data_IF_021055232540
#
_entry.id   IF_021055232540
#
_cell.length_a   1.000
_cell.length_b   1.000
_cell.length_c   1.000
_cell.angle_alpha   90.00
_cell.angle_beta   90.00
_cell.angle_gamma   90.00
#
_symmetry.space_group_name_H-M   'P 1'
#
loop_
_entity.id
_entity.type
_entity.pdbx_description
1 polymer ?
#
# COMPACT_ATOMS: atom_id res chain seq x y z
N UNK A 1 -22.87 44.64 -13.44
CA UNK A 1 -22.24 43.76 -14.19
C UNK A 1 -20.74 43.52 -13.17
N UNK A 2 -20.39 44.84 -12.50
CA UNK A 2 -19.05 44.47 -11.55
C UNK A 2 -19.14 43.50 -10.14
N UNK A 3 -20.26 43.36 -9.85
CA UNK A 3 -19.77 41.63 -8.90
C UNK A 3 -19.57 40.85 -9.70
N UNK A 4 -19.58 40.45 -10.95
CA UNK A 4 -19.92 39.12 -11.59
C UNK A 4 -18.36 38.84 -12.52
N UNK A 5 -17.85 40.47 -12.39
CA UNK A 5 -16.41 40.04 -12.97
C UNK A 5 -15.40 40.20 -12.11
N UNK A 6 -15.52 40.07 -10.69
CA UNK A 6 -14.78 40.03 -9.89
C UNK A 6 -14.90 39.14 -8.87
N UNK A 7 -15.90 38.01 -9.96
CA UNK A 7 -16.12 36.62 -9.29
C UNK A 7 -15.55 35.93 -10.64
N UNK A 8 -15.56 36.67 -11.57
CA UNK A 8 -14.89 35.34 -12.97
C UNK A 8 -13.05 36.08 -13.06
N UNK A 9 -12.76 37.02 -11.89
CA UNK A 9 -11.16 37.44 -11.63
C UNK A 9 -10.45 36.94 -10.95
N UNK A 10 -11.78 36.28 -9.95
CA UNK A 10 -11.40 35.14 -8.68
C UNK A 10 -10.95 33.96 -9.65
N UNK A 11 -12.29 33.33 -10.35
CA UNK A 11 -12.15 32.40 -11.10
C UNK A 11 -11.00 32.30 -12.42
N UNK A 12 -10.75 33.09 -13.15
CA UNK A 12 -9.62 33.12 -13.95
C UNK A 12 -8.03 32.84 -13.45
N UNK A 13 -7.54 33.08 -12.04
CA UNK A 13 -6.07 32.44 -11.41
C UNK A 13 -6.39 31.10 -11.13
N UNK A 14 -7.34 30.39 -11.03
CA UNK A 14 -7.56 28.91 -11.24
C UNK A 14 -7.64 27.91 -12.36
N UNK A 15 -7.06 27.68 -12.93
CA UNK A 15 -7.56 26.28 -13.72
C UNK A 15 -8.53 25.38 -13.91
N UNK A 16 -9.64 25.45 -14.48
CA UNK A 16 -11.43 25.05 -14.51
C UNK A 16 -11.74 24.48 -16.18
N UNK A 17 -11.09 23.81 -16.43
CA UNK A 17 -11.97 22.92 -17.71
C UNK A 17 -12.91 22.15 -17.05
N UNK A 18 -13.27 21.79 -15.79
CA UNK A 18 -13.85 20.98 -15.07
C UNK A 18 -15.05 21.09 -14.20
N UNK A 19 -15.40 22.72 -14.13
CA UNK A 19 -16.69 23.56 -13.24
C UNK A 19 -18.08 22.88 -13.65
N UNK A 20 -18.33 22.66 -15.05
CA UNK A 20 -19.55 22.39 -15.62
C UNK A 20 -20.02 20.92 -15.53
N UNK A 21 -18.43 20.09 -15.37
CA UNK A 21 -18.88 18.80 -15.12
C UNK A 21 -19.20 18.61 -13.72
N UNK A 22 -19.04 19.27 -12.63
CA UNK A 22 -19.10 19.47 -11.68
C UNK A 22 -20.41 19.79 -10.75
N UNK A 23 -21.18 21.01 -11.78
CA UNK A 23 -22.34 21.21 -11.79
C UNK A 23 -22.92 20.33 -12.71
N UNK A 24 -23.04 19.45 -13.59
CA UNK A 24 -23.95 18.62 -13.85
C UNK A 24 -24.52 17.41 -12.70
N UNK A 25 -23.16 17.07 -11.96
CA UNK A 25 -23.52 16.27 -10.84
C UNK A 25 -24.12 17.04 -9.92
N UNK A 26 -24.18 18.03 -9.14
CA UNK A 26 -24.87 18.32 -8.74
C UNK A 26 -26.31 19.03 -9.06
N UNK A 27 -26.95 18.88 -10.31
CA UNK A 27 -27.99 19.15 -11.23
C UNK A 27 -28.69 17.43 -11.27
N UNK A 28 -28.45 16.32 -11.02
CA UNK A 28 -29.05 15.53 -11.48
C UNK A 28 -29.71 14.25 -10.62
N UNK A 29 -29.44 14.69 -9.59
CA UNK A 29 -30.29 13.95 -8.49
C UNK A 29 -30.64 14.16 -7.46
N UNK A 30 -32.34 14.34 -6.90
CA UNK A 30 -33.18 14.63 -5.74
C UNK A 30 -34.07 13.91 -5.68
N UNK A 31 -34.08 13.64 -4.19
CA UNK A 31 -34.65 12.65 -3.39
C UNK A 31 -34.19 11.26 -2.98
N UNK A 32 -33.89 11.44 -1.37
CA UNK A 32 -32.94 10.20 -0.83
C UNK A 32 -31.43 10.49 -1.27
N UNK A 33 -31.15 11.66 -2.37
CA UNK A 33 -29.77 11.87 -3.03
C UNK A 33 -29.07 12.90 -2.31
N UNK A 34 -29.04 13.52 -1.38
CA UNK A 34 -28.43 14.73 -1.11
C UNK A 34 -27.27 14.27 -0.35
N UNK A 35 -27.35 13.15 0.90
CA UNK A 35 -26.37 13.34 1.44
C UNK A 35 -24.75 12.64 0.25
N UNK A 36 -25.54 11.94 -0.46
CA UNK A 36 -24.88 10.98 -1.11
C UNK A 36 -24.20 12.13 -2.52
N UNK A 37 -25.26 12.77 -2.89
CA UNK A 37 -24.46 14.17 -3.82
C UNK A 37 -23.65 14.95 -3.34
N UNK A 38 -23.63 15.84 -1.78
CA UNK A 38 -22.67 16.31 -0.90
C UNK A 38 -21.36 15.14 -1.33
N UNK A 39 -21.50 13.86 -0.72
CA UNK A 39 -20.49 13.02 -0.50
C UNK A 39 -19.86 12.72 -2.09
N UNK A 40 -20.67 13.34 -3.27
CA UNK A 40 -19.97 13.12 -4.19
C UNK A 40 -19.20 14.54 -5.08
N UNK A 41 -19.89 15.35 -4.29
CA UNK A 41 -19.47 17.15 -4.77
C UNK A 41 -17.68 16.95 -4.08
N UNK A 42 -18.06 16.82 -2.61
CA UNK A 42 -16.26 16.67 -1.48
C UNK A 42 -15.44 15.84 -2.72
N UNK A 43 -15.49 14.39 -2.97
CA UNK A 43 -15.12 13.44 -3.51
C UNK A 43 -14.18 14.36 -4.96
N UNK A 44 -15.48 14.20 -5.83
CA UNK A 44 -15.19 14.99 -6.94
C UNK A 44 -14.18 16.42 -7.11
N UNK A 45 -14.56 17.26 -5.88
CA UNK A 45 -13.87 19.00 -6.07
C UNK A 45 -12.59 18.12 -5.23
N UNK A 46 -12.00 17.50 -4.16
CA UNK A 46 -10.89 17.14 -3.67
C UNK A 46 -10.03 16.41 -5.12
N UNK A 47 -10.47 15.45 -5.98
CA UNK A 47 -9.63 15.40 -7.05
C UNK A 47 -9.37 16.48 -8.40
N UNK A 48 -9.90 17.17 -8.53
CA UNK A 48 -9.47 18.43 -8.87
C UNK A 48 -8.94 19.85 -8.30
N UNK A 49 -8.74 19.12 -6.79
CA UNK A 49 -7.84 20.19 -6.06
C UNK A 49 -8.64 21.17 -5.23
N UNK A 50 -9.76 21.29 -5.86
CA UNK A 50 -10.85 22.37 -5.22
C UNK A 50 -10.89 22.16 -3.62
N UNK A 51 -9.56 22.43 -2.63
CA UNK A 51 -9.99 22.08 -1.43
C UNK A 51 -10.77 22.52 -0.46
N UNK A 52 -11.42 23.99 -0.65
CA UNK A 52 -12.12 25.02 0.07
C UNK A 52 -13.84 24.35 -0.36
N UNK A 53 -13.87 24.15 -1.66
CA UNK A 53 -15.27 23.01 -1.97
C UNK A 53 -15.51 22.04 -1.07
N UNK A 54 -13.98 20.97 -1.18
CA UNK A 54 -14.25 19.49 -0.48
C UNK A 54 -14.42 20.03 1.06
N UNK A 55 -13.40 20.39 1.70
CA UNK A 55 -14.10 21.22 3.04
C UNK A 55 -15.17 21.51 2.88
N UNK A 56 -15.83 22.48 2.49
CA UNK A 56 -17.23 23.04 3.05
C UNK A 56 -18.35 21.75 2.46
N UNK A 57 -18.32 20.79 1.76
CA UNK A 57 -18.94 19.62 1.88
C UNK A 57 -18.88 18.80 2.51
N UNK A 58 -17.64 18.52 2.65
CA UNK A 58 -17.29 17.48 4.26
C UNK A 58 -17.93 18.05 5.45
N UNK A 59 -17.41 19.37 5.60
CA UNK A 59 -18.36 19.39 7.03
C UNK A 59 -20.08 19.55 7.26
N UNK A 60 -20.65 19.98 6.00
CA UNK A 60 -21.37 19.99 5.94
C UNK A 60 -22.43 18.36 5.56
N UNK A 61 -21.70 17.22 5.20
CA UNK A 61 -21.80 15.90 5.30
C UNK A 61 -22.06 15.24 6.84
N UNK A 62 -21.10 15.75 7.39
CA UNK A 62 -20.66 15.34 8.78
C UNK A 62 -21.48 15.82 9.72
N UNK A 63 -22.76 17.48 9.52
CA UNK A 63 -23.21 17.84 10.37
C UNK A 63 -24.43 17.02 9.74
N UNK A 64 -24.87 16.89 8.65
CA UNK A 64 -26.33 16.23 8.50
C UNK A 64 -26.56 14.45 8.06
N UNK A 65 -25.45 14.02 8.46
CA UNK A 65 -25.05 12.62 8.56
C UNK A 65 -25.00 11.83 9.94
N UNK A 66 -25.89 10.76 10.54
CA UNK A 66 -26.16 10.08 11.54
C UNK A 66 -24.22 9.57 11.69
N UNK A 67 -23.68 9.50 12.98
CA UNK A 67 -22.31 8.97 13.09
C UNK A 67 -22.18 7.62 13.08
N UNK A 68 -23.34 6.36 12.63
CA UNK A 68 -23.17 5.14 11.91
C UNK A 68 -23.21 4.93 10.50
N UNK A 69 -23.25 6.31 10.04
CA UNK A 69 -23.63 6.47 8.25
C UNK A 69 -21.95 6.04 8.10
N UNK A 70 -21.96 4.80 7.09
CA UNK A 70 -20.77 4.46 6.50
C UNK A 70 -19.52 5.01 5.55
N UNK A 71 -19.98 6.25 5.12
CA UNK A 71 -19.11 7.38 4.64
C UNK A 71 -18.53 8.06 4.83
N UNK A 72 -18.70 8.54 6.58
CA UNK A 72 -18.06 9.32 7.29
C UNK A 72 -16.66 8.87 7.11
N UNK A 73 -16.21 7.09 7.44
CA UNK A 73 -14.94 7.29 7.48
C UNK A 73 -13.96 7.74 6.21
N UNK A 74 -14.67 8.04 5.07
CA UNK A 74 -14.35 8.45 3.89
C UNK A 74 -14.12 10.13 3.99
N UNK A 75 -15.47 10.88 4.44
CA UNK A 75 -14.85 12.14 4.58
C UNK A 75 -13.93 12.66 5.67
N UNK A 76 -14.14 12.17 6.71
CA UNK A 76 -12.88 12.13 7.78
C UNK A 76 -11.67 12.11 7.41
N UNK A 77 -11.18 11.00 6.40
CA UNK A 77 -9.64 10.99 5.64
C UNK A 77 -9.59 12.50 4.85
N UNK A 78 -10.68 12.83 3.83
CA UNK A 78 -10.85 13.47 2.70
C UNK A 78 -10.48 14.75 3.75
N UNK A 79 -10.87 14.79 5.01
CA UNK A 79 -10.80 16.54 5.29
C UNK A 79 -9.15 16.63 6.09
N UNK A 80 -9.20 15.14 6.68
CA UNK A 80 -7.32 15.04 7.22
C UNK A 80 -6.36 15.26 5.92
N UNK A 81 -6.75 14.92 4.58
CA UNK A 81 -5.34 15.47 3.40
C UNK A 81 -6.13 16.73 3.02
N UNK A 82 -7.14 17.30 2.95
CA UNK A 82 -7.88 18.71 2.79
C UNK A 82 -6.65 19.90 3.24
N UNK A 83 -6.82 19.38 5.01
CA UNK A 83 -6.19 19.77 6.12
C UNK A 83 -4.66 19.70 6.16
N UNK A 84 -4.38 18.49 5.57
CA UNK A 84 -2.41 18.17 5.30
C UNK A 84 -2.07 18.65 4.25
N UNK A 85 -2.76 18.87 3.21
CA UNK A 85 -2.24 20.21 1.86
C UNK A 85 -2.76 21.34 2.31
N UNK A 86 -3.93 21.70 2.45
CA UNK A 86 -3.88 23.30 2.82
C UNK A 86 -3.19 23.34 4.34
N UNK A 87 -2.04 22.96 5.30
CA UNK A 87 -1.36 23.38 6.29
C UNK A 87 -2.40 23.94 7.32
N UNK A 88 -3.67 23.70 7.63
CA UNK A 88 -4.72 24.03 8.33
C UNK A 88 -4.49 23.19 9.42
N UNK A 89 -3.46 23.57 10.51
CA UNK A 89 -2.98 22.79 11.88
C UNK A 89 -4.51 22.61 12.74
N UNK A 90 -5.13 24.20 12.70
CA UNK A 90 -6.55 23.93 13.69
C UNK A 90 -7.16 23.22 13.30
N UNK A 91 -7.98 23.38 12.15
CA UNK A 91 -9.08 21.99 11.75
C UNK A 91 -8.59 20.89 12.23
N UNK A 92 -7.54 20.65 11.32
CA UNK A 92 -6.73 18.88 11.77
C UNK A 92 -7.10 18.92 13.19
N UNK A 93 -6.19 19.34 13.75
CA UNK A 93 -6.82 19.40 15.58
C UNK A 93 -8.45 18.81 16.21
N UNK A 94 -8.76 20.29 15.71
CA UNK A 94 -10.54 20.64 16.37
C UNK A 94 -11.56 19.85 15.22
N UNK A 95 -11.25 19.74 14.18
CA UNK A 95 -12.49 18.83 13.37
C UNK A 95 -12.15 17.46 13.15
N UNK A 96 -10.57 17.03 13.33
CA UNK A 96 -10.72 16.19 12.45
C UNK A 96 -9.97 14.72 13.46
N UNK A 97 -9.08 15.20 14.50
CA UNK A 97 -8.62 14.29 15.33
C UNK A 97 -9.92 14.22 16.10
N UNK A 98 -10.42 15.39 17.01
CA UNK A 98 -11.15 15.42 18.05
C UNK A 98 -12.35 14.96 17.67
N UNK A 99 -12.91 14.75 16.38
CA UNK A 99 -14.37 13.99 15.61
C UNK A 99 -14.07 12.62 15.53
N UNK A 100 -12.58 12.33 15.04
CA UNK A 100 -11.86 11.10 15.19
C UNK A 100 -12.19 10.19 16.09
N UNK A 101 -11.53 10.63 17.38
CA UNK A 101 -11.55 10.40 18.93
C UNK A 101 -13.06 9.70 19.12
N UNK A 102 -13.95 11.04 19.36
CA UNK A 102 -15.50 10.68 19.53
C UNK A 102 -16.37 9.85 18.79
N UNK A 103 -16.32 9.22 17.36
CA UNK A 103 -16.45 8.72 16.52
C UNK A 103 -15.78 7.44 16.46
N UNK A 104 -14.97 7.23 17.21
CA UNK A 104 -13.87 5.87 16.99
C UNK A 104 -14.23 4.28 16.84
N UNK A 105 -15.42 4.35 17.62
CA UNK A 105 -16.53 2.98 17.51
C UNK A 105 -16.60 2.78 16.21
N UNK A 106 -17.42 3.52 15.64
CA UNK A 106 -17.99 3.84 14.25
C UNK A 106 -17.00 4.09 13.06
N UNK A 107 -15.49 4.26 12.97
CA UNK A 107 -14.88 4.03 12.15
C UNK A 107 -13.62 2.82 12.17
N UNK A 108 -13.58 1.79 10.93
CA UNK A 108 -12.81 1.35 11.39
C UNK A 108 -11.06 1.05 11.73
N UNK A 109 -10.77 1.15 12.30
CA UNK A 109 -9.10 1.17 12.97
C UNK A 109 -8.19 1.25 11.71
N UNK A 110 -8.41 0.41 10.53
CA UNK A 110 -7.20 1.45 9.61
C UNK A 110 -7.66 3.00 9.05
N UNK A 111 -8.89 3.16 9.19
CA UNK A 111 -9.42 4.23 8.50
C UNK A 111 -8.65 5.43 9.67
N UNK A 112 -8.60 4.84 10.95
CA UNK A 112 -8.30 5.61 12.24
C UNK A 112 -6.72 6.15 12.01
N UNK A 113 -5.90 4.78 11.77
CA UNK A 113 -4.67 5.60 11.75
C UNK A 113 -4.24 5.76 10.74
N UNK A 114 -5.07 5.66 9.57
CA UNK A 114 -4.57 7.19 8.48
C UNK A 114 -4.91 8.42 8.61
N UNK A 115 -6.10 8.68 8.93
CA UNK A 115 -6.28 9.93 9.61
C UNK A 115 -5.30 10.42 11.02
N UNK A 116 -4.86 9.66 11.80
CA UNK A 116 -4.31 9.99 12.60
C UNK A 116 -2.65 10.15 12.56
N UNK A 117 -1.93 9.39 11.32
CA UNK A 117 -1.01 9.29 10.98
C UNK A 117 -0.78 10.96 10.11
N UNK A 118 -1.83 11.28 9.40
CA UNK A 118 -1.96 12.64 8.56
C UNK A 118 -1.79 13.87 9.28
N UNK A 119 -2.53 13.57 10.46
CA UNK A 119 -2.91 14.87 12.28
C UNK A 119 -1.82 14.63 12.65
N UNK A 120 -1.08 13.60 13.02
CA UNK A 120 -0.39 13.55 13.78
C UNK A 120 1.35 14.22 13.19
N UNK A 121 1.16 14.10 12.14
CA UNK A 121 2.74 14.23 11.02
C UNK A 121 2.38 16.04 10.42
N UNK A 122 1.11 16.15 10.66
CA UNK A 122 0.71 17.62 10.53
C UNK A 122 0.91 18.61 11.69
N UNK A 123 0.65 18.15 13.03
CA UNK A 123 1.15 18.78 14.04
C UNK A 123 2.30 19.02 14.49
N UNK A 124 2.92 18.02 14.01
CA UNK A 124 4.50 17.93 14.27
C UNK A 124 5.54 18.77 13.37
N UNK A 125 4.74 18.71 12.03
CA UNK A 125 6.02 19.36 11.05
C UNK A 125 5.64 20.88 11.33
N UNK A 126 4.16 21.06 12.10
CA UNK A 126 4.37 22.60 12.41
C UNK A 126 4.58 22.82 13.61
N UNK A 127 5.62 21.96 14.60
CA UNK A 127 6.28 22.55 16.05
C UNK A 127 4.85 21.84 17.01
N UNK A 128 4.24 21.79 16.81
CA UNK A 128 2.99 21.61 17.65
C UNK A 128 3.50 20.51 18.93
N UNK A 129 2.79 20.45 20.53
CA UNK A 129 3.47 19.25 20.40
C UNK A 129 2.29 18.12 20.49
N UNK A 130 3.05 17.05 20.46
CA UNK A 130 1.96 15.78 19.87
C UNK A 130 2.04 14.71 20.86
N UNK A 131 2.43 15.15 22.25
CA UNK A 131 2.10 14.37 23.52
C UNK A 131 0.76 13.34 23.86
N UNK A 132 0.11 14.87 23.94
CA UNK A 132 -1.34 14.31 24.15
C UNK A 132 -2.07 14.42 23.26
N UNK A 133 -1.63 13.78 21.72
CA UNK A 133 -2.65 13.55 20.41
C UNK A 133 -1.92 11.57 20.72
N UNK A 134 -0.69 11.34 21.01
CA UNK A 134 -0.35 10.42 21.10
C UNK A 134 -0.49 9.59 22.22
N UNK A 135 -0.99 9.88 23.23
CA UNK A 135 -1.60 9.28 24.68
C UNK A 135 -2.76 9.49 24.13
N UNK A 136 -3.88 10.11 23.74
CA UNK A 136 -5.49 10.02 23.27
C UNK A 136 -5.74 8.70 22.45
N UNK A 137 -4.62 8.48 21.28
CA UNK A 137 -4.98 7.79 20.29
C UNK A 137 -3.64 6.18 20.89
N UNK A 138 -3.21 6.23 21.47
CA UNK A 138 -2.18 5.11 22.50
C UNK A 138 -2.94 3.64 22.08
N UNK A 139 -4.22 3.43 21.77
CA UNK A 139 -5.04 2.36 21.50
C UNK A 139 -4.31 1.94 19.90
N UNK A 140 -4.57 2.59 19.24
CA UNK A 140 -3.96 2.72 17.97
C UNK A 140 -2.61 2.29 17.89
N UNK A 141 -2.02 1.94 19.00
CA UNK A 141 -0.47 2.26 18.65
C UNK A 141 0.34 0.66 19.53
N UNK A 142 -1.09 0.04 20.24
CA UNK A 142 -1.08 -1.20 20.63
C UNK A 142 -0.32 -2.20 19.80
N UNK A 143 0.48 -3.00 20.25
CA UNK A 143 1.37 -3.98 19.54
C UNK A 143 0.67 -5.32 19.43
N UNK A 144 0.54 -5.73 18.17
CA UNK A 144 -0.46 -7.21 18.15
C UNK A 144 -0.12 -7.91 19.66
N UNK A 145 -1.40 -8.86 19.77
CA UNK A 145 -0.34 -10.55 20.71
C UNK A 145 0.33 -11.17 20.21
N UNK A 146 1.57 -11.06 20.64
CA UNK A 146 2.09 -12.42 19.62
C UNK A 146 2.04 -13.83 20.14
N UNK A 147 2.34 -13.97 19.33
CA UNK A 147 2.65 -15.73 19.37
C UNK A 147 4.42 -16.49 19.48
N UNK A 148 4.00 -17.31 20.43
CA UNK A 148 5.94 -17.85 20.08
C UNK A 148 5.79 -18.66 18.78
N UNK A 149 6.83 -18.21 18.02
CA UNK A 149 6.87 -19.10 16.64
C UNK A 149 7.85 -20.50 16.95
N UNK A 150 7.06 -21.33 16.25
CA UNK A 150 7.83 -22.35 16.44
C UNK A 150 9.30 -22.87 16.17
N UNK A 151 10.38 -23.81 16.54
CA UNK A 151 11.91 -23.63 15.95
C UNK A 151 12.51 -23.41 14.71
N UNK A 152 11.48 -24.06 14.01
CA UNK A 152 11.86 -23.28 12.57
C UNK A 152 11.54 -22.10 11.61
N UNK A 153 11.05 -21.45 12.38
CA UNK A 153 10.57 -20.21 12.43
C UNK A 153 11.19 -19.36 13.33
N UNK A 154 12.43 -19.81 14.05
CA UNK A 154 12.79 -18.60 15.13
C UNK A 154 13.36 -17.64 14.31
N UNK A 155 14.17 -17.76 13.14
CA UNK A 155 14.78 -16.40 11.98
C UNK A 155 14.07 -15.66 11.44
N UNK A 156 12.71 -15.88 12.29
CA UNK A 156 12.16 -14.33 11.47
C UNK A 156 11.56 -13.70 13.22
N UNK A 157 12.28 -13.94 14.25
CA UNK A 157 12.15 -12.99 15.68
C UNK A 157 12.78 -11.63 15.58
N UNK A 158 12.32 -10.69 15.74
CA UNK A 158 11.06 -10.31 15.89
C UNK A 158 10.16 -10.34 14.71
N UNK A 159 8.92 -11.12 14.67
CA UNK A 159 7.86 -11.85 13.74
C UNK A 159 7.15 -10.84 12.94
N UNK A 160 8.60 -10.23 12.36
CA UNK A 160 8.14 -9.81 10.96
C UNK A 160 7.34 -10.15 9.82
N UNK A 161 6.50 -9.92 9.26
CA UNK A 161 5.54 -10.82 8.00
C UNK A 161 5.37 -12.35 8.17
N UNK A 162 5.15 -12.84 9.58
CA UNK A 162 4.80 -13.85 9.81
C UNK A 162 3.89 -13.68 10.45
N UNK A 163 2.45 -14.67 9.77
CA UNK A 163 1.18 -14.89 10.73
C UNK A 163 0.88 -15.96 10.66
N UNK A 164 -0.07 -16.12 11.40
CA UNK A 164 -0.87 -17.63 11.61
C UNK A 164 -1.84 -17.43 10.50
N UNK A 165 -1.97 -18.85 9.74
CA UNK A 165 -2.81 -18.78 8.94
C UNK A 165 -4.21 -19.50 9.45
N UNK A 166 -5.12 -19.10 10.06
CA UNK A 166 -6.24 -19.64 10.79
C UNK A 166 -7.91 -20.08 9.23
N UNK A 167 -7.41 -20.39 8.12
CA UNK A 167 -8.51 -20.35 6.91
C UNK A 167 -8.67 -19.37 6.27
N UNK A 168 -8.37 -18.30 6.82
CA UNK A 168 -8.75 -17.00 6.19
C UNK A 168 -7.73 -16.86 5.18
N UNK A 169 -7.95 -15.87 3.79
CA UNK A 169 -7.52 -15.35 2.94
C UNK A 169 -7.28 -13.71 3.21
N UNK A 170 -7.63 -13.38 4.62
CA UNK A 170 -7.48 -11.82 5.05
C UNK A 170 -6.72 -12.25 6.10
N UNK A 171 -4.93 -11.24 6.52
CA UNK A 171 -4.75 -11.84 7.41
C UNK A 171 -3.85 -10.21 7.29
N UNK A 172 -3.09 -10.39 8.79
CA UNK A 172 -2.16 -9.37 9.25
C UNK A 172 -3.06 -8.02 9.80
N UNK A 173 -2.22 -6.76 9.91
CA UNK A 173 -2.85 -6.25 10.53
C UNK A 173 -1.77 -4.62 10.32
N UNK A 174 -2.61 -3.57 9.31
CA UNK A 174 -1.89 -2.02 9.64
C UNK A 174 -1.27 -1.79 10.79
N UNK A 175 0.17 -0.90 10.66
CA UNK A 175 0.71 -0.65 11.71
C UNK A 175 1.13 0.80 11.42
N UNK A 176 1.59 1.85 12.64
CA UNK A 176 2.15 2.70 12.81
C UNK A 176 3.36 3.08 13.17
N UNK A 177 4.55 3.02 12.17
CA UNK A 177 6.11 3.24 12.52
C UNK A 177 6.62 4.79 12.79
N UNK A 178 6.81 4.78 14.13
CA UNK A 178 7.44 6.00 14.16
C UNK A 178 9.22 5.79 14.05
N UNK A 179 9.14 6.95 12.86
CA UNK A 179 10.76 7.03 12.69
C UNK A 179 11.31 7.48 13.69
N UNK A 180 12.29 6.59 13.86
CA UNK A 180 13.80 6.86 14.87
C UNK A 180 14.58 8.25 14.73
N UNK A 181 14.84 7.84 13.39
CA UNK A 181 15.83 8.89 12.72
C UNK A 181 15.28 9.83 11.42
N UNK A 182 16.05 10.32 11.08
CA UNK A 182 15.76 10.66 9.67
C UNK A 182 16.26 10.26 8.56
N UNK A 183 15.40 9.46 7.66
CA UNK A 183 15.09 8.02 7.35
C UNK A 183 14.22 8.73 5.85
N UNK A 184 14.27 7.45 4.95
CA UNK A 184 14.03 7.35 3.53
C UNK A 184 12.69 6.24 3.81
N UNK A 185 11.75 6.26 2.65
CA UNK A 185 11.37 4.98 2.44
C UNK A 185 11.83 3.56 1.81
N UNK A 186 12.99 3.66 1.42
CA UNK A 186 13.71 2.67 0.97
C UNK A 186 14.23 2.63 2.80
N UNK A 187 14.91 2.99 3.51
CA UNK A 187 15.29 2.25 4.61
C UNK A 187 14.55 1.83 5.65
N UNK A 188 13.02 2.93 5.94
CA UNK A 188 11.83 1.96 6.48
C UNK A 188 11.61 0.67 6.02
N UNK A 189 11.04 1.27 4.33
CA UNK A 189 11.08 -0.21 3.60
C UNK A 189 12.34 -1.39 4.05
N UNK A 190 13.22 -1.37 4.35
CA UNK A 190 14.17 -2.21 4.94
C UNK A 190 13.88 -2.88 6.43
N UNK A 191 14.08 -2.08 7.04
CA UNK A 191 13.71 -1.69 9.01
C UNK A 191 12.13 -2.66 9.07
N UNK A 192 11.07 -2.60 8.25
CA UNK A 192 9.85 -2.79 8.14
C UNK A 192 9.23 -4.17 7.31
N UNK A 193 10.23 -3.92 6.64
CA UNK A 193 10.19 -5.62 5.56
C UNK A 193 8.92 -5.11 4.57
N UNK A 194 9.00 -4.01 4.04
CA UNK A 194 7.91 -3.11 2.82
C UNK A 194 8.36 -2.82 2.23
N UNK A 195 7.61 -3.23 0.68
CA UNK A 195 8.30 -2.48 -0.40
C UNK A 195 7.83 -0.90 -0.97
N UNK A 196 9.11 -0.52 -1.43
CA UNK A 196 8.62 1.12 -1.36
C UNK A 196 7.08 1.38 -2.29
N UNK A 197 7.01 1.26 -3.21
CA UNK A 197 5.61 1.66 -3.51
C UNK A 197 4.45 1.28 -2.53
N UNK A 198 4.58 0.08 -1.84
CA UNK A 198 3.30 -0.35 -0.59
C UNK A 198 3.68 1.11 0.11
N UNK A 199 4.80 1.39 0.61
CA UNK A 199 4.79 2.07 1.75
C UNK A 199 4.28 3.65 0.96
N UNK A 200 4.86 4.33 -0.54
CA UNK A 200 4.45 5.43 -1.19
C UNK A 200 2.67 5.45 -1.07
N UNK A 201 2.57 4.54 -1.61
CA UNK A 201 0.61 4.22 -1.28
C UNK A 201 -0.14 4.13 -0.50
N UNK A 202 0.73 3.78 1.09
CA UNK A 202 -0.19 3.85 1.85
C UNK A 202 -0.14 4.94 2.52
N UNK A 203 0.88 6.56 2.11
CA UNK A 203 1.34 7.27 2.88
C UNK A 203 1.90 8.60 2.00
N UNK A 204 0.68 8.81 0.72
CA UNK A 204 0.92 9.76 -0.19
C UNK A 204 0.92 11.42 0.24
N UNK A 205 1.13 11.44 1.21
CA UNK A 205 1.09 13.40 1.44
C UNK A 205 2.37 13.48 2.46
N UNK A 206 3.20 12.17 2.72
CA UNK A 206 5.16 12.04 3.11
C UNK A 206 5.81 11.99 2.24
N UNK A 207 6.66 12.82 2.18
CA UNK A 207 8.19 12.93 1.32
C UNK A 207 8.50 11.62 2.13
N UNK A 208 8.86 10.67 0.60
CA UNK A 208 9.55 9.31 0.85
C UNK A 208 11.05 9.76 1.19
N UNK A 209 11.47 10.74 0.63
CA UNK A 209 12.95 11.21 0.77
C UNK A 209 13.86 11.77 2.36
N UNK A 210 12.28 12.20 2.93
CA UNK A 210 12.81 12.68 4.18
C UNK A 210 11.50 12.32 5.24
N UNK A 211 11.53 11.49 5.78
CA UNK A 211 10.75 11.23 7.18
C UNK A 211 11.95 11.45 7.92
N UNK A 212 11.24 12.61 8.64
CA UNK A 212 12.02 13.23 10.01
C UNK A 212 11.68 12.45 11.47
N UNK A 213 12.73 12.35 12.32
CA UNK A 213 12.66 11.94 13.35
C UNK A 213 11.05 11.70 13.87
N UNK A 214 10.52 10.96 14.43
CA UNK A 214 9.51 10.64 15.15
C UNK A 214 8.05 11.24 14.28
N UNK A 215 8.45 11.38 13.08
CA UNK A 215 7.10 11.05 11.99
C UNK A 215 6.66 9.72 12.02
N UNK A 216 4.79 9.73 11.96
CA UNK A 216 4.49 8.48 12.23
C UNK A 216 4.60 7.49 10.22
N UNK A 217 4.48 6.93 9.84
CA UNK A 217 4.10 5.97 8.93
C UNK A 217 3.10 5.00 9.16
N UNK A 218 2.26 5.16 8.07
CA UNK A 218 1.48 4.13 8.09
C UNK A 218 2.06 2.70 7.68
N UNK A 219 2.32 1.51 7.60
CA UNK A 219 3.10 0.39 7.49
C UNK A 219 1.52 -0.35 7.39
N UNK A 220 1.39 -0.86 5.60
CA UNK A 220 0.23 -1.30 5.04
C UNK A 220 1.08 -3.22 5.64
N UNK A 221 -0.24 -3.87 6.36
CA UNK A 221 0.27 -5.32 6.82
C UNK A 221 -0.53 -6.02 6.35
N UNK A 222 -2.15 -5.56 6.47
CA UNK A 222 -2.96 -6.47 6.20
C UNK A 222 -3.34 -6.54 5.08
N UNK A 223 -3.76 -7.83 4.37
CA UNK A 223 -3.29 -8.32 2.88
C UNK A 223 -4.32 -9.21 2.94
N UNK A 224 -4.87 -9.75 1.05
CA UNK A 224 -5.36 -10.61 1.25
C UNK A 224 -4.33 -11.88 0.53
N UNK A 225 -4.46 -12.87 0.29
CA UNK A 225 -3.72 -13.99 -0.41
C UNK A 225 -4.23 -13.80 -2.06
N UNK A 226 -3.39 -13.57 -3.15
CA UNK A 226 -3.66 -13.39 -3.82
C UNK A 226 -4.06 -15.45 -4.48
N UNK A 227 -3.93 -15.54 -4.35
CA UNK A 227 -4.93 -17.19 -4.47
C UNK A 227 -6.03 -17.07 -4.05
N UNK A 228 -7.26 -17.85 -4.62
CA UNK A 228 -8.58 -17.57 -4.36
C UNK A 228 -8.60 -19.29 -3.56
N UNK A 229 -8.07 -20.77 -3.96
CA UNK A 229 -7.61 -21.53 -2.57
C UNK A 229 -5.71 -22.18 -2.43
N UNK A 230 -5.40 -21.31 -1.47
CA UNK A 230 -4.20 -21.25 -1.17
C UNK A 230 -3.67 -22.70 -0.77
N UNK A 231 -2.77 -23.13 -0.83
CA UNK A 231 -2.13 -24.87 -0.47
C UNK A 231 -0.92 -24.01 0.46
N UNK A 232 -0.59 -25.32 1.64
CA UNK A 232 0.50 -25.56 2.21
C UNK A 232 2.04 -25.33 1.39
N UNK A 233 2.83 -25.47 1.56
CA UNK A 233 3.84 -25.78 0.62
C UNK A 233 3.98 -24.72 -0.63
N UNK A 234 3.26 -24.03 -0.57
CA UNK A 234 3.54 -23.00 -2.44
C UNK A 234 4.05 -21.80 -2.01
N UNK A 235 4.81 -21.28 -3.12
CA UNK A 235 4.72 -19.70 -3.26
C UNK A 235 3.87 -19.26 -4.02
N UNK A 236 3.37 -17.97 -3.78
CA UNK A 236 2.56 -17.28 -4.50
C UNK A 236 3.16 -15.53 -4.83
N UNK A 237 3.32 -15.42 -5.82
CA UNK A 237 4.09 -13.85 -6.03
C UNK A 237 2.63 -13.25 -6.56
N UNK A 238 2.84 -11.85 -6.34
CA UNK A 238 1.76 -11.00 -7.06
C UNK A 238 2.55 -10.04 -7.27
N UNK A 239 2.76 -9.79 -8.76
CA UNK A 239 3.83 -8.67 -9.52
C UNK A 239 3.01 -7.52 -9.76
N UNK A 240 1.96 -6.81 -9.56
CA UNK A 240 1.10 -5.62 -9.26
C UNK A 240 1.45 -5.57 -8.20
N UNK A 241 1.48 -5.87 -6.75
CA UNK A 241 1.59 -5.69 -5.48
C UNK A 241 2.74 -5.96 -5.11
N UNK A 242 4.21 -6.72 -5.65
CA UNK A 242 5.51 -6.71 -5.69
C UNK A 242 5.83 -7.48 -4.35
N UNK A 243 4.92 -8.57 -4.44
CA UNK A 243 4.73 -9.20 -2.96
C UNK A 243 4.84 -10.86 -3.13
N UNK A 244 5.70 -11.61 -2.52
CA UNK A 244 5.68 -13.02 -2.18
C UNK A 244 5.22 -13.59 -1.13
N UNK A 245 4.45 -14.80 -1.48
CA UNK A 245 3.67 -15.13 0.06
C UNK A 245 4.37 -16.82 0.15
N UNK A 246 4.54 -17.36 1.19
CA UNK A 246 4.97 -18.66 1.59
C UNK A 246 4.08 -19.13 2.46
N UNK A 247 3.22 -20.40 2.05
CA UNK A 247 2.39 -20.93 3.07
C UNK A 247 2.73 -21.98 3.26
N UNK A 248 3.15 -22.45 4.59
CA UNK A 248 3.41 -23.55 5.20
C UNK A 248 2.65 -24.10 6.38
N UNK A 249 3.23 -25.90 6.22
CA UNK A 249 2.72 -26.13 8.13
C UNK A 249 3.75 -26.95 8.35
N UNK A 250 3.76 -25.79 10.24
CA UNK A 250 4.83 -26.36 11.10
C UNK A 250 4.09 -26.86 12.01
N UNK A 251 4.38 -27.82 12.81
CA UNK A 251 3.74 -28.11 13.64
C UNK A 251 2.24 -28.36 14.03
N UNK A 252 1.87 -29.30 12.70
CA UNK A 252 0.38 -28.85 12.65
C UNK A 252 -0.33 -27.88 12.51
N UNK A 253 0.37 -26.64 12.45
CA UNK A 253 -0.30 -24.74 12.41
C UNK A 253 -0.27 -24.94 10.84
N UNK A 254 -0.81 -23.88 10.27
CA UNK A 254 -0.84 -23.00 9.60
C UNK A 254 0.03 -21.59 9.40
N UNK A 255 0.61 -21.39 8.42
CA UNK A 255 1.40 -20.38 8.77
C UNK A 255 1.81 -18.89 7.19
N UNK A 256 1.60 -18.27 7.36
CA UNK A 256 1.77 -17.03 5.76
C UNK A 256 2.77 -16.58 6.32
N UNK A 257 3.90 -16.49 5.25
CA UNK A 257 4.96 -15.89 5.43
C UNK A 257 5.13 -15.01 3.69
N UNK A 258 5.36 -13.08 4.43
CA UNK A 258 5.30 -12.52 2.83
C UNK A 258 6.75 -11.51 3.25
N UNK A 259 7.16 -11.31 2.01
CA UNK A 259 8.22 -10.47 1.68
C UNK A 259 7.87 -9.39 0.44
N UNK A 260 8.45 -8.58 0.97
CA UNK A 260 8.16 -7.28 -0.92
C UNK A 260 9.46 -8.23 -1.99
N UNK A 261 9.15 -7.67 -2.95
CA UNK A 261 10.01 -8.11 -4.04
C UNK A 261 10.44 -6.91 -5.38
N UNK A 262 11.42 -6.71 -5.85
CA UNK A 262 11.12 -6.47 -6.80
C UNK A 262 11.63 -7.13 -8.06
N UNK A 263 11.24 -6.21 -9.22
CA UNK A 263 10.46 -7.34 -10.27
C UNK A 263 11.43 -6.65 -11.48
N UNK A 264 10.53 -7.08 -12.79
CA UNK A 264 10.87 -6.80 -14.23
C UNK A 264 10.83 -5.41 -14.44
N UNK A 265 11.43 -4.92 -15.03
CA UNK A 265 10.88 -3.31 -15.86
C UNK A 265 9.61 -4.10 -16.77
N UNK A 266 9.02 -2.78 -17.39
CA UNK A 266 8.03 -3.01 -18.43
C UNK A 266 8.48 -3.77 -19.57
N UNK A 267 9.96 -3.26 -19.76
CA UNK A 267 10.50 -3.81 -21.13
C UNK A 267 11.15 -5.22 -20.49
N UNK A 268 11.44 -5.37 -19.95
CA UNK A 268 11.96 -7.02 -19.12
C UNK A 268 11.02 -7.48 -18.01
N UNK A 269 10.26 -7.72 -18.66
CA UNK A 269 9.47 -8.27 -17.79
C UNK A 269 9.30 -9.49 -16.62
N UNK A 270 9.07 -9.65 -15.41
CA UNK A 270 8.60 -11.20 -14.87
C UNK A 270 7.64 -12.29 -15.43
N UNK A 271 8.46 -13.18 -15.09
CA UNK A 271 7.55 -13.92 -15.48
C UNK A 271 5.51 -14.65 -15.26
N UNK A 272 4.64 -14.47 -15.89
CA UNK A 272 3.27 -15.12 -15.26
C UNK A 272 3.39 -16.74 -15.86
N UNK A 273 2.51 -17.22 -14.33
CA UNK A 273 2.57 -19.18 -14.60
C UNK A 273 2.68 -19.44 -13.63
N UNK A 274 3.02 -20.61 -13.75
CA UNK A 274 3.48 -21.77 -12.52
C UNK A 274 4.25 -22.54 -12.97
N UNK A 275 5.20 -22.47 -11.93
CA UNK A 275 6.70 -23.06 -12.03
C UNK A 275 6.57 -23.87 -10.66
N UNK A 276 7.81 -24.30 -10.73
CA UNK A 276 8.75 -24.92 -9.75
C UNK A 276 9.97 -24.59 -9.42
N UNK A 277 10.83 -24.69 -8.02
CA UNK A 277 11.78 -24.08 -7.67
C UNK A 277 12.62 -25.73 -8.10
N UNK A 278 13.49 -25.23 -9.26
CA UNK A 278 14.40 -26.40 -9.90
C UNK A 278 15.95 -26.70 -9.35
N UNK A 279 16.21 -25.89 -8.75
CA UNK A 279 17.77 -25.28 -8.08
C UNK A 279 17.97 -24.43 -6.74
N UNK A 280 18.89 -24.82 -6.33
CA UNK A 280 19.01 -23.65 -4.96
C UNK A 280 20.41 -23.24 -4.88
N UNK A 281 21.49 -22.14 -5.04
CA UNK A 281 22.76 -22.09 -4.85
C UNK A 281 22.70 -21.09 -4.00
N UNK A 282 23.63 -21.27 -3.11
CA UNK A 282 24.29 -20.50 -2.43
C UNK A 282 25.44 -19.73 -2.62
N UNK A 283 25.31 -18.01 -2.38
CA UNK A 283 26.76 -17.22 -2.31
C UNK A 283 26.53 -17.63 -4.63
N UNK A 284 25.49 -17.33 -5.03
CA UNK A 284 25.96 -17.85 -6.39
C UNK A 284 27.12 -16.76 -7.10
N UNK A 285 27.83 -17.28 -8.21
CA UNK A 285 28.40 -16.50 -9.28
C UNK A 285 26.97 -16.07 -10.14
N UNK A 286 27.42 -14.45 -10.65
CA UNK A 286 26.50 -13.89 -11.48
C UNK A 286 27.12 -14.54 -13.28
N UNK A 287 26.62 -15.10 -13.79
CA UNK A 287 26.82 -15.21 -15.22
C UNK A 287 26.57 -13.69 -16.29
N UNK A 288 26.77 -13.12 -16.77
CA UNK A 288 26.43 -12.42 -17.31
C UNK A 288 25.62 -12.47 -18.64
N UNK A 289 24.31 -12.00 -18.77
CA UNK A 289 23.39 -12.48 -19.80
C UNK A 289 23.86 -11.75 -20.98
N UNK A 290 23.85 -12.18 -22.03
CA UNK A 290 24.23 -12.02 -23.26
C UNK A 290 23.61 -10.49 -23.48
N UNK A 291 22.38 -10.23 -23.49
CA UNK A 291 21.29 -8.88 -23.96
C UNK A 291 22.11 -7.63 -22.63
N UNK A 292 22.65 -8.06 -21.27
CA UNK A 292 22.79 -7.19 -20.11
C UNK A 292 24.69 -6.89 -20.63
N UNK A 293 25.48 -8.01 -21.45
CA UNK A 293 26.41 -7.53 -22.01
C UNK A 293 26.48 -6.78 -23.32
N UNK A 294 25.50 -6.52 -24.08
CA UNK A 294 25.30 -5.88 -24.89
C UNK A 294 24.67 -4.49 -25.01
N UNK A 295 23.86 -4.23 -23.61
CA UNK A 295 23.31 -3.04 -23.23
C UNK A 295 24.93 -2.11 -21.90
N UNK A 296 25.65 -3.03 -21.87
CA UNK A 296 26.79 -2.95 -21.28
C UNK A 296 28.38 -3.17 -21.26
N UNK A 297 28.68 -3.57 -22.10
CA UNK A 297 30.15 -4.27 -22.78
C UNK A 297 31.04 -4.14 -21.80
N UNK A 298 31.36 -3.74 -20.73
CA UNK A 298 32.54 -3.36 -19.83
C UNK A 298 32.03 -3.85 -18.52
N UNK A 299 30.93 -4.78 -18.43
CA UNK A 299 30.52 -6.25 -17.65
C UNK A 299 31.94 -7.58 -17.48
N UNK A 300 32.09 -8.34 -16.55
CA UNK A 300 33.14 -8.99 -16.68
C UNK A 300 31.95 -10.17 -17.44
N UNK A 301 32.13 -11.17 -17.76
CA UNK A 301 31.37 -12.81 -18.14
C UNK A 301 30.86 -13.62 -16.69
N UNK A 302 31.75 -12.71 -15.61
CA UNK A 302 31.58 -13.57 -14.33
C UNK A 302 31.85 -12.56 -13.30
N UNK A 303 30.49 -12.38 -12.63
CA UNK A 303 30.88 -11.61 -11.35
C UNK A 303 30.62 -12.67 -10.25
N UNK A 304 31.39 -12.78 -9.70
CA UNK A 304 32.25 -13.92 -8.32
C UNK A 304 30.95 -13.33 -7.28
N UNK A 305 31.07 -14.42 -5.76
CA UNK A 305 30.56 -14.13 -4.94
C UNK A 305 30.67 -12.72 -3.81
N UNK A 306 30.06 -11.99 -3.63
CA UNK A 306 30.31 -11.07 -3.24
C UNK A 306 29.16 -9.88 -3.00
N UNK A 307 30.39 -8.83 -2.02
CA UNK A 307 29.16 -7.63 -1.98
C UNK A 307 28.53 -6.53 -3.05
N UNK A 308 29.60 -6.83 -4.29
CA UNK A 308 29.03 -6.64 -5.75
C UNK A 308 28.60 -7.39 -6.45
N UNK A 309 27.75 -9.17 -5.93
CA UNK A 309 27.23 -9.42 -7.39
C UNK A 309 25.52 -9.11 -6.96
N UNK A 310 25.32 -9.06 -8.07
CA UNK A 310 23.59 -8.45 -8.06
C UNK A 310 22.99 -9.63 -7.71
N UNK A 311 23.55 -10.95 -7.73
CA UNK A 311 22.04 -11.98 -7.61
C UNK A 311 22.32 -12.22 -5.76
N UNK A 312 22.83 -11.30 -5.04
CA UNK A 312 22.91 -11.46 -3.35
C UNK A 312 23.51 -12.76 -2.98
N UNK A 313 23.09 -13.00 -2.05
CA UNK A 313 23.62 -13.86 -0.69
C UNK A 313 22.75 -15.51 -1.41
N UNK A 314 21.69 -15.18 -1.76
CA UNK A 314 20.89 -16.53 -2.26
C UNK A 314 19.93 -16.60 -3.33
N UNK A 315 20.09 -17.69 -4.39
CA UNK A 315 19.37 -17.75 -5.64
C UNK A 315 18.34 -19.48 -5.85
N UNK A 316 17.71 -19.33 -6.37
CA UNK A 316 16.73 -20.21 -6.52
C UNK A 316 16.08 -20.09 -7.89
N UNK A 317 16.05 -21.02 -9.04
CA UNK A 317 15.72 -21.09 -10.04
C UNK A 317 14.62 -21.37 -10.23
N UNK A 318 13.56 -20.91 -11.07
CA UNK A 318 11.84 -21.51 -11.62
C UNK A 318 12.25 -22.48 -12.72
N UNK A 319 12.16 -23.49 -12.76
CA UNK A 319 11.98 -24.42 -13.76
C UNK A 319 13.25 -25.05 -14.58
N UNK A 320 13.31 -24.97 -15.91
CA UNK A 320 14.22 -25.19 -16.77
C UNK A 320 14.58 -23.52 -17.17
N UNK A 321 14.05 -22.66 -16.97
CA UNK A 321 14.25 -20.85 -17.06
C UNK A 321 15.31 -20.15 -17.07
N UNK A 322 15.73 -18.99 -17.47
CA UNK A 322 17.13 -18.03 -16.51
C UNK A 322 16.17 -17.37 -15.75
N UNK A 323 15.09 -17.35 -15.16
CA UNK A 323 14.30 -16.79 -13.70
C UNK A 323 14.94 -16.99 -12.63
N UNK A 324 15.07 -16.46 -11.52
CA UNK A 324 15.23 -16.90 -10.65
C UNK A 324 14.55 -15.89 -9.57
N UNK A 325 14.50 -16.77 -8.36
CA UNK A 325 14.41 -15.68 -6.59
C UNK A 325 15.80 -15.50 -6.42
N UNK A 326 15.99 -14.28 -6.11
CA UNK A 326 17.42 -14.32 -5.54
C UNK A 326 17.62 -12.96 -4.97
N UNK A 327 18.81 -12.80 -4.05
CA UNK A 327 18.94 -11.44 -2.68
C UNK A 327 19.24 -10.12 -3.91
N UNK A 328 19.89 -9.07 -3.36
CA UNK A 328 20.53 -8.02 -4.26
C UNK A 328 21.64 -7.90 -3.40
N UNK A 329 22.82 -7.21 -4.01
CA UNK A 329 23.22 -6.18 -3.59
C UNK A 329 23.02 -4.27 -3.35
N UNK A 330 21.80 -3.98 -3.66
CA UNK A 330 21.09 -3.13 -3.62
C UNK A 330 20.01 -3.07 -2.44
N UNK A 331 20.03 -2.23 -2.03
CA UNK A 331 19.28 -2.43 -0.74
C UNK A 331 18.20 -1.56 -1.13
N UNK A 332 18.24 -1.01 -2.28
CA UNK A 332 16.67 0.01 -2.67
C UNK A 332 16.74 -0.82 -3.99
N UNK A 333 15.36 -1.05 -4.73
CA UNK A 333 14.70 -1.31 -5.48
C UNK A 333 13.63 -2.63 -5.28
N UNK A 334 13.97 -3.09 -4.07
CA UNK A 334 12.52 -4.00 -3.89
C UNK A 334 11.34 -3.39 -3.61
N UNK A 335 10.56 -3.39 -3.94
CA UNK A 335 9.38 -2.95 -4.08
C UNK A 335 9.33 -2.02 -5.02
N UNK A 336 9.95 -2.30 -6.50
CA UNK A 336 10.03 -1.75 -7.59
C UNK A 336 10.20 -2.55 -8.72
N UNK A 337 9.83 -1.62 -9.87
CA UNK A 337 9.89 -2.47 -11.03
C UNK A 337 11.09 -2.30 -11.64
N UNK A 338 12.96 -2.87 -11.33
CA UNK A 338 13.97 -2.66 -11.52
C UNK A 338 15.17 -4.09 -11.96
N UNK A 339 14.27 -4.87 -12.35
CA UNK A 339 15.20 -5.75 -12.89
C UNK A 339 14.99 -6.38 -14.26
N UNK A 340 15.71 -7.02 -14.78
CA UNK A 340 16.00 -7.82 -16.30
C UNK A 340 14.77 -9.09 -16.15
N UNK A 341 13.39 -8.88 -15.61
CA UNK A 341 12.67 -10.06 -14.99
C UNK A 341 12.83 -10.96 -13.88
N UNK A 342 14.25 -10.78 -13.28
CA UNK A 342 13.88 -11.79 -12.29
C UNK A 342 13.87 -11.32 -10.73
N UNK A 343 13.42 -11.85 -10.32
CA UNK A 343 12.23 -12.00 -8.70
C UNK A 343 13.37 -11.50 -7.91
N UNK A 344 13.61 -10.14 -7.06
CA UNK A 344 14.75 -9.74 -5.69
C UNK A 344 13.97 -9.67 -4.53
N UNK A 345 14.63 -10.07 -3.85
CA UNK A 345 14.38 -9.88 -2.60
C UNK A 345 15.49 -9.34 -1.70
N UNK A 346 15.51 -8.91 -0.75
CA UNK A 346 16.50 -8.21 0.53
C UNK A 346 17.17 -9.46 1.03
N UNK A 347 18.53 -9.63 0.73
CA UNK A 347 19.36 -10.53 1.29
C UNK A 347 19.01 -10.91 2.79
N UNK A 348 18.41 -10.62 3.67
CA UNK A 348 18.19 -11.37 4.62
C UNK A 348 16.53 -12.07 4.70
N UNK A 349 16.32 -11.72 3.98
CA UNK A 349 14.59 -11.97 3.59
C UNK A 349 14.91 -13.30 2.22
N UNK A 350 15.52 -13.32 1.14
CA UNK A 350 15.92 -14.50 0.40
C UNK A 350 16.61 -15.64 1.33
N UNK A 351 17.42 -15.16 2.21
CA UNK A 351 18.10 -16.13 3.32
C UNK A 351 17.31 -17.12 3.91
N UNK A 352 16.07 -16.32 4.97
CA UNK A 352 15.07 -17.29 5.55
C UNK A 352 13.98 -17.81 4.58
N UNK A 353 13.78 -17.55 3.64
CA UNK A 353 12.99 -18.11 2.71
C UNK A 353 13.69 -19.29 1.70
N UNK A 354 14.96 -19.44 1.54
CA UNK A 354 16.32 -20.60 0.66
C UNK A 354 16.20 -21.46 1.87
N UNK A 355 16.29 -20.93 3.40
CA UNK A 355 16.07 -22.39 4.23
C UNK A 355 14.75 -23.11 4.55
N UNK A 356 13.49 -22.66 3.92
CA UNK A 356 12.21 -23.01 4.25
C UNK A 356 11.79 -23.84 2.94
N UNK A 357 12.16 -23.36 2.04
CA UNK A 357 11.99 -23.73 0.73
C UNK A 357 12.53 -25.21 0.21
N UNK A 358 12.02 -26.15 -0.32
CA UNK A 358 12.65 -27.13 -0.88
C UNK A 358 12.69 -26.98 -2.78
N UNK A 359 13.85 -28.21 -3.25
CA UNK A 359 13.27 -28.33 -4.57
C UNK A 359 12.05 -28.91 -4.64
N UNK A 360 11.66 -28.37 -6.32
CA UNK A 360 10.18 -29.09 -6.18
C UNK A 360 9.06 -27.89 -5.87
N UNK A 361 9.24 -26.98 -4.89
CA UNK A 361 8.34 -26.16 -3.87
C UNK A 361 7.86 -25.08 -5.11
N UNK A 362 6.11 -25.53 -5.06
CA UNK A 362 5.82 -24.46 -6.41
C UNK A 362 6.04 -23.38 -6.31
N UNK A 363 5.59 -22.45 -7.29
CA UNK A 363 5.60 -20.82 -7.80
C UNK A 363 4.47 -20.94 -8.49
N UNK A 364 3.56 -19.77 -8.35
CA UNK A 364 2.75 -19.77 -9.00
C UNK A 364 2.58 -17.86 -8.96
N UNK A 365 3.09 -17.72 -10.52
CA UNK A 365 3.44 -15.54 -10.25
C UNK A 365 2.22 -15.13 -11.12
N UNK A 366 1.33 -13.99 -10.45
CA UNK A 366 -0.01 -13.74 -10.86
C UNK A 366 0.28 -12.30 -11.00
N UNK A 367 -0.76 -11.20 -12.26
CA UNK A 367 -0.53 -9.90 -12.66
C UNK A 367 -2.33 -9.36 -11.78
N UNK A 368 -1.86 -9.73 -10.67
CA UNK A 368 -3.57 -9.20 -10.01
C UNK A 368 -3.46 -7.47 -9.45
N UNK A 369 -4.10 -6.54 -10.14
CA UNK A 369 -4.62 -5.45 -9.75
C UNK A 369 -5.87 -5.86 -8.68
N UNK A 370 -6.70 -6.84 -8.67
CA UNK A 370 -7.49 -6.95 -7.84
C UNK A 370 -7.54 -7.98 -7.37
N UNK A 371 -7.41 -7.88 -5.52
CA UNK A 371 -8.04 -9.22 -5.02
C UNK A 371 -9.27 -8.75 -4.22
N UNK A 372 -10.14 -9.98 -4.34
CA UNK A 372 -11.57 -10.11 -3.86
C UNK A 372 -11.56 -11.23 -2.99
N UNK A 373 -12.59 -10.85 -1.69
CA UNK A 373 -12.84 -12.22 -0.64
C UNK A 373 -14.35 -11.93 -0.46
N UNK A 374 -15.44 -12.65 -1.08
CA UNK A 374 -16.87 -12.61 -0.82
C UNK A 374 -16.92 -12.65 0.91
N UNK A 375 -16.25 -13.90 1.44
CA UNK A 375 -16.14 -14.28 2.94
C UNK A 375 -16.09 -13.00 4.10
N UNK A 376 -15.20 -12.19 3.63
CA UNK A 376 -14.62 -11.73 4.65
C UNK A 376 -14.55 -10.31 3.99
N UNK A 377 -15.96 -9.98 3.14
CA UNK A 377 -16.60 -8.77 2.54
C UNK A 377 -15.41 -8.10 2.17
N UNK A 378 -14.55 -8.43 1.73
CA UNK A 378 -13.11 -7.57 1.07
C UNK A 378 -12.98 -7.22 -0.54
N UNK A 379 -12.35 -6.07 -0.62
CA UNK A 379 -11.70 -5.95 -1.85
C UNK A 379 -10.33 -4.99 -1.56
N UNK A 380 -9.34 -5.69 -2.08
CA UNK A 380 -8.21 -4.90 -2.27
C UNK A 380 -7.42 -4.69 -3.54
N UNK A 381 -7.19 -3.61 -3.99
CA UNK A 381 -6.60 -2.96 -5.25
C UNK A 381 -5.04 -2.36 -5.17
N UNK A 382 -4.83 -2.90 -6.21
CA UNK A 382 -3.29 -2.28 -6.58
C UNK A 382 -3.09 -1.73 -7.74
N UNK A 383 -1.84 -0.48 -7.82
CA UNK A 383 -1.72 -0.81 -9.28
C UNK A 383 -2.16 0.84 -9.27
N UNK A 384 -1.37 1.41 -10.48
CA UNK A 384 -1.36 2.94 -10.71
C UNK A 384 -2.82 3.20 -11.20
N UNK A 385 -3.38 4.48 -11.26
CA UNK A 385 -4.34 5.26 -12.05
C UNK A 385 -4.57 4.58 -13.73
N UNK A 386 -3.43 5.04 -14.24
CA UNK A 386 -3.80 4.27 -16.03
C UNK A 386 -3.69 3.01 -16.19
N UNK A 387 -3.33 2.10 -15.23
CA UNK A 387 -3.27 0.47 -14.93
C UNK A 387 -5.09 0.13 -14.43
N UNK A 388 -5.67 1.24 -13.70
CA UNK A 388 -6.60 1.16 -13.17
C UNK A 388 -7.86 0.90 -14.26
N UNK A 389 -7.80 2.36 -14.76
CA UNK A 389 -8.53 2.47 -15.79
C UNK A 389 -9.09 1.68 -16.82
N UNK A 390 -8.57 0.94 -17.34
CA UNK A 390 -8.55 -0.15 -18.47
C UNK A 390 -9.76 -1.65 -17.68
N UNK A 391 -9.50 -1.25 -16.15
CA UNK A 391 -10.18 -2.55 -15.90
C UNK A 391 -11.83 -2.08 -15.61
N UNK A 392 -12.66 -3.67 -16.08
CA UNK A 392 -13.98 -3.54 -16.12
C UNK A 392 -14.77 -3.42 -14.52
N UNK A 393 -15.44 -2.46 -14.15
CA UNK A 393 -16.39 -2.75 -13.10
C UNK A 393 -16.70 -4.26 -12.76
N UNK A 394 -15.84 -4.66 -11.66
CA UNK A 394 -16.66 -6.17 -11.12
C UNK A 394 -17.92 -5.96 -10.34
N UNK A 395 -19.02 -7.03 -11.18
CA UNK A 395 -20.35 -7.40 -10.68
C UNK A 395 -20.26 -7.25 -9.37
N UNK A 396 -21.66 -6.25 -8.97
CA UNK A 396 -21.79 -6.37 -7.26
C UNK A 396 -20.83 -5.06 -6.40
N UNK A 397 -19.84 -4.47 -7.23
CA UNK A 397 -19.19 -3.71 -6.53
C UNK A 397 -19.95 -2.26 -6.88
N UNK A 398 -20.20 -1.83 -5.79
CA UNK A 398 -21.06 -0.10 -6.35
C UNK A 398 -20.46 0.38 -7.33
N UNK A 399 -21.26 0.78 -8.12
CA UNK A 399 -20.48 1.79 -9.49
C UNK A 399 -19.83 3.04 -9.09
N UNK A 400 -20.48 3.56 -8.09
CA UNK A 400 -19.86 5.01 -7.13
C UNK A 400 -18.61 4.92 -6.73
N UNK A 401 -18.18 3.44 -6.28
CA UNK A 401 -16.93 3.06 -5.84
C UNK A 401 -15.82 3.40 -7.02
N UNK A 402 -16.66 2.57 -8.18
CA UNK A 402 -15.75 2.27 -9.27
C UNK A 402 -15.09 3.71 -9.97
N UNK A 403 -16.47 4.63 -9.98
CA UNK A 403 -16.02 6.24 -10.10
C UNK A 403 -15.14 6.40 -9.14
N UNK A 404 -15.40 6.37 -7.85
CA UNK A 404 -14.65 6.95 -7.10
C UNK A 404 -13.12 6.58 -7.26
N UNK A 405 -12.65 5.11 -7.17
CA UNK A 405 -11.51 4.85 -7.65
C UNK A 405 -10.93 4.98 -9.04
N UNK A 406 -11.52 5.03 -10.13
CA UNK A 406 -11.12 5.39 -11.37
C UNK A 406 -11.26 7.11 -11.51
N UNK A 407 -11.13 8.26 -10.45
CA UNK A 407 -10.86 9.50 -10.51
C UNK A 407 -10.18 9.77 -9.54
N UNK A 408 -9.94 8.77 -8.43
CA UNK A 408 -8.99 9.36 -7.27
C UNK A 408 -7.46 9.72 -8.69
N UNK A 409 -7.13 10.87 -8.83
CA UNK A 409 -5.49 11.22 -9.41
C UNK A 409 -4.65 10.49 -8.64
N UNK A 410 -4.16 10.29 -7.63
CA UNK A 410 -3.04 10.32 -6.41
C UNK A 410 -3.19 8.96 -5.74
N UNK A 411 -2.59 8.00 -6.30
CA UNK A 411 -2.05 6.48 -6.44
C UNK A 411 -2.20 6.31 -4.70
N UNK A 412 -3.39 5.63 -4.12
CA UNK A 412 -3.38 4.36 -3.01
C UNK A 412 -4.20 3.11 -3.10
N UNK A 413 -3.01 2.36 -3.51
CA UNK A 413 -3.06 0.83 -4.00
C UNK A 413 -3.20 0.05 -2.52
N UNK A 414 -3.49 0.59 -1.30
CA UNK A 414 -3.74 -0.06 -0.50
C UNK A 414 -5.39 0.46 0.17
N UNK A 415 -6.62 -0.27 -0.12
CA UNK A 415 -7.44 0.07 0.28
C UNK A 415 -8.15 -1.46 0.13
N UNK A 416 -7.97 -2.45 1.48
CA UNK A 416 -9.56 -3.01 1.87
C UNK A 416 -10.73 -2.43 1.85
N UNK A 417 -10.88 -2.15 0.64
CA UNK A 417 -12.84 -2.23 1.04
C UNK A 417 -13.60 -3.28 2.15
N UNK A 418 -14.45 -2.76 2.60
CA UNK A 418 -15.56 -3.96 3.56
C UNK A 418 -16.91 -3.43 1.91
N UNK A 419 -17.00 -4.56 1.79
CA UNK A 419 -18.70 -4.63 0.90
C UNK A 419 -19.32 -4.65 2.23
N UNK A 420 -19.52 -3.84 2.43
CA UNK A 420 -21.11 -3.34 4.13
C UNK A 420 -21.47 -2.31 3.57
#
# INVERSE_FOLDING_TARGET
MKKYLLILFIFYTSFATNIDNLLDVAFKETGKGKLNQIFKIAFKSYNEGLYNITEKKCREFLKLSSKNNPKRKYILELLSNVYFRTKNVWSMEHIVLNRLYQERKYIPLDFQKKIFVNGYNLLLLKKKDVSNIKEKFSYLLKKRKTFKLPKKLNKFTPQVNVFLYEGSRLFGENKIYFSKDNLTFYEIGYITDTGYDELREANPLLNPFNIRKNMAVLIPRKRLIPAKNPKFNEIYINLIEKRLYYLIKVDNKGYIITFPIGIGTDDNKSPVGKFHISEKRENPSWYVPKNIKEENPNLPDIVPPGENNPLGTRAMRLDSSTYLIHGTNKNFGVGLKVSHGCIRLFNKDIERLYELVNIGTKVVIYEKFIKLSNKEKIIEIHGRKKELEYLNPIKNIDKYFWQYLKKEKRGSAFFLYLLS
#
